data_IF_187037410414
#
_entry.id   IF_187037410414
#
_cell.length_a   1.000
_cell.length_b   1.000
_cell.length_c   1.000
_cell.angle_alpha   90.00
_cell.angle_beta   90.00
_cell.angle_gamma   90.00
#
_symmetry.space_group_name_H-M   'P 1'
#
loop_
_entity.id
_entity.type
_entity.pdbx_description
1 polymer ?
#
# COMPACT_ATOMS: atom_id res chain seq x y z
N UNK A 1 51.85 21.26 28.90
CA UNK A 1 50.82 21.20 29.39
C UNK A 1 50.59 20.44 30.74
N UNK A 2 49.93 20.42 31.62
CA UNK A 2 50.23 20.29 32.86
C UNK A 2 49.57 18.81 32.89
N UNK A 3 49.45 17.66 33.65
CA UNK A 3 48.96 16.37 33.42
C UNK A 3 47.49 16.76 33.88
N UNK A 4 47.00 17.37 34.85
CA UNK A 4 46.03 18.16 35.06
C UNK A 4 45.14 18.77 34.59
N UNK A 5 45.70 19.11 33.25
CA UNK A 5 44.71 19.41 31.81
C UNK A 5 44.19 18.54 31.24
N UNK A 6 44.99 17.57 31.16
CA UNK A 6 44.43 16.24 30.26
C UNK A 6 43.10 15.06 30.83
N UNK A 7 43.99 15.43 32.63
CA UNK A 7 42.57 14.59 33.23
C UNK A 7 41.14 14.81 33.18
N UNK A 8 41.15 16.66 33.35
CA UNK A 8 40.23 17.41 33.08
C UNK A 8 39.36 16.94 31.81
N UNK A 9 40.01 16.91 30.21
CA UNK A 9 39.70 16.36 29.20
C UNK A 9 38.89 14.84 29.18
N UNK A 10 39.89 14.34 29.66
CA UNK A 10 39.29 12.34 29.67
C UNK A 10 37.92 12.37 30.70
N UNK A 11 37.77 12.79 31.99
CA UNK A 11 36.67 13.14 32.73
C UNK A 11 35.60 13.73 31.98
N UNK A 12 35.81 14.86 31.11
CA UNK A 12 34.45 15.21 30.26
C UNK A 12 33.85 14.49 29.46
N UNK A 13 34.85 13.32 28.57
CA UNK A 13 34.79 12.59 27.81
C UNK A 13 33.75 11.07 28.23
N UNK A 14 34.34 11.03 30.00
CA UNK A 14 33.61 10.18 30.64
C UNK A 14 32.51 9.64 30.78
N UNK A 15 32.27 11.58 30.98
CA UNK A 15 30.46 11.74 30.80
C UNK A 15 29.82 11.71 30.26
N UNK A 16 30.03 11.97 29.21
CA UNK A 16 29.04 12.07 27.48
C UNK A 16 29.12 10.36 27.45
N UNK A 17 30.25 9.82 27.21
CA UNK A 17 30.02 8.11 27.24
C UNK A 17 28.98 7.19 28.32
N UNK A 18 28.79 7.80 29.55
CA UNK A 18 27.82 7.38 30.24
C UNK A 18 26.59 7.61 29.95
N UNK A 19 26.65 8.84 29.14
CA UNK A 19 24.94 9.01 29.09
C UNK A 19 24.26 8.36 27.63
N UNK A 20 25.39 8.40 26.50
CA UNK A 20 25.55 7.17 25.53
C UNK A 20 24.79 5.68 26.22
N UNK A 21 25.50 5.08 27.02
CA UNK A 21 25.69 3.86 27.44
C UNK A 21 24.20 3.58 27.85
N UNK A 22 23.22 4.72 28.76
CA UNK A 22 22.14 4.47 29.23
C UNK A 22 21.64 4.70 27.85
N UNK A 23 21.63 4.98 26.77
CA UNK A 23 20.43 5.01 25.45
C UNK A 23 20.94 3.79 24.89
N UNK A 24 21.99 3.33 24.71
CA UNK A 24 22.43 1.89 24.38
C UNK A 24 21.90 0.84 24.89
N UNK A 25 21.68 0.91 26.45
CA UNK A 25 21.37 0.42 27.07
C UNK A 25 19.34 0.38 27.05
N UNK A 26 18.82 1.14 26.62
CA UNK A 26 18.01 1.35 26.25
C UNK A 26 16.98 0.72 25.07
N UNK A 27 18.09 0.98 24.17
CA UNK A 27 17.83 0.31 23.27
C UNK A 27 18.03 -1.08 22.71
N UNK A 28 19.04 -1.55 23.62
CA UNK A 28 19.02 -3.17 23.34
C UNK A 28 18.48 -3.80 24.54
N UNK A 29 17.47 -3.05 25.71
CA UNK A 29 16.88 -3.55 26.39
C UNK A 29 15.31 -3.62 25.24
N UNK A 30 14.85 -2.82 24.61
CA UNK A 30 13.50 -2.96 23.65
C UNK A 30 14.01 -4.15 22.76
N UNK A 31 15.11 -4.15 22.01
CA UNK A 31 15.99 -5.45 21.13
C UNK A 31 15.50 -7.11 21.64
N UNK A 32 15.58 -7.46 22.91
CA UNK A 32 15.96 -8.63 23.70
C UNK A 32 14.75 -9.16 24.02
N UNK A 33 13.54 -8.55 24.42
CA UNK A 33 12.61 -9.32 24.94
C UNK A 33 11.44 -8.56 24.33
N UNK A 34 11.46 -9.04 22.21
CA UNK A 34 10.28 -8.51 21.95
C UNK A 34 8.88 -9.48 21.86
N UNK A 35 7.59 -9.48 22.09
CA UNK A 35 6.45 -10.18 21.56
C UNK A 35 6.69 -11.04 20.47
N UNK A 36 6.22 -12.20 20.48
CA UNK A 36 6.12 -13.64 19.71
C UNK A 36 6.14 -12.75 18.20
N UNK A 37 6.89 -12.73 17.27
CA UNK A 37 7.04 -12.62 15.55
C UNK A 37 6.05 -11.81 15.22
N UNK A 38 6.35 -10.31 15.69
CA UNK A 38 5.53 -9.15 14.37
C UNK A 38 6.24 -9.53 13.17
N UNK A 39 5.79 -9.62 12.31
CA UNK A 39 6.18 -10.00 11.02
C UNK A 39 6.98 -8.95 10.57
N UNK A 40 8.61 -8.61 10.37
CA UNK A 40 9.11 -7.78 10.20
C UNK A 40 8.63 -7.33 8.38
N UNK A 41 8.08 -6.20 8.12
CA UNK A 41 7.37 -5.73 7.10
C UNK A 41 8.95 -5.29 6.39
N UNK A 42 9.39 -6.39 4.84
CA UNK A 42 10.10 -6.02 4.39
C UNK A 42 10.10 -4.61 3.59
N UNK A 43 10.63 -3.22 3.75
CA UNK A 43 10.53 -2.50 2.90
C UNK A 43 11.13 -2.19 1.38
N UNK A 44 10.13 -2.28 0.13
CA UNK A 44 11.35 -2.17 -0.60
C UNK A 44 11.61 -0.82 -1.15
N UNK A 45 10.87 0.36 -1.26
CA UNK A 45 10.86 1.45 -1.47
C UNK A 45 9.86 2.56 -0.59
N UNK A 46 10.41 3.43 -0.35
CA UNK A 46 9.57 4.71 0.27
C UNK A 46 10.16 5.99 -0.37
N UNK A 47 9.37 7.22 -0.84
CA UNK A 47 9.38 8.39 -0.56
C UNK A 47 8.09 8.95 -0.02
N UNK A 48 9.28 10.45 0.35
CA UNK A 48 7.97 11.58 1.25
C UNK A 48 7.76 12.46 -0.18
N UNK A 49 6.08 12.19 0.16
CA UNK A 49 5.29 13.50 -0.77
C UNK A 49 5.30 14.59 -0.40
N UNK A 50 4.31 15.88 -0.72
CA UNK A 50 3.35 16.82 -0.28
C UNK A 50 2.70 16.26 0.72
N UNK A 51 1.52 15.31 0.38
CA UNK A 51 0.65 15.30 1.50
C UNK A 51 0.75 13.97 2.18
N UNK A 52 2.20 13.45 2.07
CA UNK A 52 2.25 12.02 2.55
C UNK A 52 3.37 10.91 2.51
N UNK A 53 3.44 10.35 2.73
CA UNK A 53 4.45 9.17 2.08
C UNK A 53 3.77 7.50 1.18
N UNK A 54 4.11 7.46 0.34
CA UNK A 54 4.29 6.49 -0.79
C UNK A 54 5.31 5.28 -0.26
N UNK A 55 4.66 3.80 -0.07
CA UNK A 55 5.88 2.56 0.17
C UNK A 55 5.44 1.55 -0.34
N UNK A 56 6.21 0.73 -0.79
CA UNK A 56 6.14 -0.32 -1.35
C UNK A 56 6.78 -1.40 -0.08
N UNK A 57 5.99 -1.97 0.54
CA UNK A 57 6.39 -3.31 1.30
C UNK A 57 5.77 -4.66 1.05
N UNK A 58 6.53 -5.51 1.72
CA UNK A 58 6.55 -7.04 1.43
C UNK A 58 5.81 -7.68 2.81
N UNK A 59 5.14 -8.00 2.08
CA UNK A 59 3.46 -9.03 2.94
C UNK A 59 2.26 -9.33 2.77
N UNK A 60 1.46 -10.12 3.35
CA UNK A 60 -0.09 -10.49 2.58
C UNK A 60 -0.89 -9.81 3.55
N UNK A 61 -1.06 -9.13 2.50
CA UNK A 61 -2.33 -7.51 2.46
C UNK A 61 -3.69 -7.86 3.70
N UNK A 62 -3.99 -9.25 3.75
CA UNK A 62 -4.80 -9.36 4.78
C UNK A 62 -4.73 -9.36 6.13
N UNK A 63 -3.26 -9.59 6.14
CA UNK A 63 -2.34 -9.58 7.86
C UNK A 63 -2.03 -8.29 8.18
N UNK A 64 -2.27 -7.02 7.21
CA UNK A 64 -1.77 -5.16 7.82
C UNK A 64 -3.10 -4.83 8.54
N UNK A 65 -2.72 -3.92 8.95
CA UNK A 65 -3.12 -2.82 9.71
C UNK A 65 -3.93 -1.40 9.15
N UNK A 66 -4.55 -0.81 8.80
CA UNK A 66 -4.88 0.27 8.17
C UNK A 66 -6.15 1.10 8.09
N UNK A 67 -6.76 2.48 8.14
CA UNK A 67 -7.94 2.71 7.48
C UNK A 67 -8.65 2.03 6.55
N UNK A 68 -8.08 1.46 5.65
CA UNK A 68 -8.80 1.15 4.13
C UNK A 68 -8.13 -0.26 3.98
N UNK A 69 -8.43 -1.04 2.91
CA UNK A 69 -8.04 -2.19 2.37
C UNK A 69 -8.30 -1.99 1.20
N UNK A 70 -7.62 -2.41 0.13
CA UNK A 70 -8.10 -2.00 -1.54
C UNK A 70 -7.86 -3.38 -1.77
N UNK A 71 -8.72 -4.01 -2.08
CA UNK A 71 -9.21 -5.63 -3.08
C UNK A 71 -9.58 -5.17 -4.43
N UNK A 72 -7.92 -5.77 -5.23
CA UNK A 72 -8.97 -5.79 -6.61
C UNK A 72 -10.34 -6.52 -7.53
N UNK A 73 -11.31 -6.42 -7.09
CA UNK A 73 -11.55 -6.95 -7.65
C UNK A 73 -12.58 -7.06 -9.11
N UNK A 74 -12.76 -8.55 -9.72
CA UNK A 74 -14.40 -8.52 -11.08
C UNK A 74 -15.06 -7.74 -11.14
N UNK A 75 -15.30 -7.24 -12.17
CA UNK A 75 -16.29 -6.92 -12.20
C UNK A 75 -17.44 -7.58 -11.86
N UNK A 76 -18.08 -8.62 -11.33
CA UNK A 76 -19.09 -9.34 -10.97
C UNK A 76 -18.68 -9.18 -9.60
N UNK A 77 -18.01 -8.81 -8.83
CA UNK A 77 -17.67 -8.76 -7.13
C UNK A 77 -17.92 -9.94 -6.34
N UNK A 78 -17.17 -11.09 -7.15
CA UNK A 78 -17.15 -12.60 -7.01
C UNK A 78 -16.67 -13.13 -5.51
N UNK A 79 -15.21 -12.36 -5.35
CA UNK A 79 -14.44 -12.71 -4.31
C UNK A 79 -13.90 -14.10 -4.49
N UNK A 80 -13.65 -14.64 -5.57
CA UNK A 80 -12.99 -16.03 -6.35
C UNK A 80 -11.27 -16.30 -6.69
N UNK A 81 -10.49 -15.57 -7.09
CA UNK A 81 -9.13 -15.70 -6.93
C UNK A 81 -8.52 -15.01 -6.54
N UNK A 82 -7.22 -14.99 -6.12
CA UNK A 82 -6.04 -13.83 -5.90
C UNK A 82 -6.46 -13.55 -4.98
N UNK A 83 -5.57 -11.97 -4.49
CA UNK A 83 -5.79 -11.79 -3.35
C UNK A 83 -7.55 -11.39 -2.93
N UNK A 84 -8.16 -11.14 -3.88
CA UNK A 84 -9.59 -10.52 -3.11
C UNK A 84 -10.25 -12.11 -2.66
N UNK A 85 -10.04 -13.51 -3.38
CA UNK A 85 -10.40 -14.40 -2.66
C UNK A 85 -9.88 -14.57 -0.90
N UNK A 86 -8.66 -14.16 -0.88
CA UNK A 86 -7.99 -14.27 0.16
C UNK A 86 -8.96 -12.72 1.64
N UNK A 87 -8.69 -11.89 0.50
CA UNK A 87 -9.60 -10.91 1.69
C UNK A 87 -11.00 -11.81 1.85
N UNK A 88 -11.52 -12.22 1.02
CA UNK A 88 -12.79 -12.93 1.01
C UNK A 88 -13.21 -13.89 2.09
N UNK A 89 -12.37 -14.32 2.07
CA UNK A 89 -11.90 -15.50 3.10
C UNK A 89 -11.92 -15.23 4.42
N UNK A 90 -10.84 -13.99 4.86
CA UNK A 90 -10.72 -13.37 5.77
C UNK A 90 -11.74 -12.55 6.41
N UNK A 91 -12.62 -11.55 5.37
CA UNK A 91 -13.55 -11.08 5.81
C UNK A 91 -14.82 -11.70 6.62
N UNK A 92 -15.18 -12.85 5.67
CA UNK A 92 -15.81 -14.18 6.37
C UNK A 92 -17.23 -13.66 5.53
N UNK A 93 -18.28 -14.82 5.05
CA UNK A 93 -19.12 -15.15 4.21
C UNK A 93 -20.61 -13.38 3.96
N UNK A 94 -19.90 -12.89 5.37
CA UNK A 94 -21.10 -11.55 5.30
C UNK A 94 -20.55 -10.60 3.91
N UNK A 95 -19.31 -10.77 3.97
CA UNK A 95 -18.73 -9.91 2.75
C UNK A 95 -19.36 -10.34 1.22
N UNK A 96 -19.58 -11.62 1.06
CA UNK A 96 -20.03 -12.47 0.09
C UNK A 96 -21.33 -11.70 -0.21
N UNK A 97 -21.96 -12.13 0.98
CA UNK A 97 -23.38 -11.66 0.88
C UNK A 97 -23.61 -10.23 0.89
N UNK A 98 -23.17 -9.46 0.89
CA UNK A 98 -23.13 -7.97 0.43
C UNK A 98 -22.60 -7.85 -1.16
N UNK A 99 -21.73 -8.71 -1.78
CA UNK A 99 -21.28 -8.76 -2.78
C UNK A 99 -22.53 -9.11 -3.85
N UNK A 100 -23.07 -10.30 -3.19
CA UNK A 100 -24.52 -11.03 -3.43
C UNK A 100 -25.51 -9.62 -3.84
N UNK A 101 -25.71 -9.04 -2.21
CA UNK A 101 -26.94 -7.68 -2.83
C UNK A 101 -26.21 -6.88 -3.74
N UNK A 102 -25.23 -6.14 -3.87
CA UNK A 102 -24.82 -5.45 -4.71
C UNK A 102 -25.41 -6.00 -6.17
N UNK A 103 -24.40 -6.90 -6.28
CA UNK A 103 -24.86 -7.87 -7.56
C UNK A 103 -26.60 -8.16 -8.21
N UNK A 104 -27.29 -8.15 -7.17
CA UNK A 104 -28.52 -8.06 -7.28
C UNK A 104 -29.47 -6.86 -7.86
N UNK A 105 -29.01 -6.28 -7.14
CA UNK A 105 -29.47 -4.75 -7.05
C UNK A 105 -29.25 -4.31 -8.26
N UNK A 106 -27.92 -4.31 -9.04
CA UNK A 106 -27.27 -3.56 -9.71
C UNK A 106 -27.85 -4.56 -11.34
N UNK A 107 -28.08 -5.50 -10.62
CA UNK A 107 -28.93 -6.66 -12.39
C UNK A 107 -30.68 -6.09 -12.56
N UNK A 108 -31.21 -4.93 -11.57
CA UNK A 108 -32.51 -4.87 -12.07
C UNK A 108 -32.31 -4.08 -13.08
N UNK A 109 -31.23 -3.03 -12.91
CA UNK A 109 -31.30 -1.89 -13.84
C UNK A 109 -30.20 -2.48 -14.88
N UNK A 110 -30.19 -3.96 -15.42
CA UNK A 110 -28.98 -4.05 -16.63
C UNK A 110 -27.36 -3.86 -16.20
N UNK A 111 -27.11 -3.24 -15.32
CA UNK A 111 -25.66 -3.01 -14.99
C UNK A 111 -25.06 -3.92 -14.25
N UNK A 112 -23.64 -3.97 -14.87
CA UNK A 112 -22.92 -5.00 -13.62
C UNK A 112 -23.03 -4.41 -12.63
N UNK A 113 -22.04 -5.45 -12.03
CA UNK A 113 -22.36 -5.09 -10.32
C UNK A 113 -21.12 -4.08 -10.04
N UNK A 114 -19.93 -4.18 -10.67
CA UNK A 114 -19.39 -3.06 -10.71
C UNK A 114 -18.27 -2.72 -11.65
N UNK A 115 -18.64 -1.95 -12.30
CA UNK A 115 -18.12 -1.21 -13.85
C UNK A 115 -16.22 -1.19 -13.71
N UNK A 116 -15.10 -1.51 -14.98
CA UNK A 116 -14.45 -1.37 -14.71
C UNK A 116 -13.91 0.39 -14.36
N UNK A 117 -13.15 0.53 -13.72
CA UNK A 117 -12.38 2.02 -13.18
C UNK A 117 -13.58 2.12 -12.17
N UNK A 118 -14.97 1.44 -11.62
CA UNK A 118 -15.41 2.20 -10.74
C UNK A 118 -15.03 1.46 -9.33
N UNK A 119 -15.91 1.53 -8.00
CA UNK A 119 -15.01 1.17 -6.74
C UNK A 119 -16.80 0.97 -5.83
N UNK A 120 -16.41 -0.20 -5.16
CA UNK A 120 -17.71 -0.37 -4.22
C UNK A 120 -17.04 -0.44 -3.06
N UNK A 121 -17.73 0.46 -1.86
CA UNK A 121 -16.99 0.16 -0.47
C UNK A 121 -17.99 -0.75 0.42
N UNK A 122 -17.59 -1.53 1.01
CA UNK A 122 -18.37 -2.46 2.11
C UNK A 122 -17.52 -2.32 3.38
N UNK A 123 -18.50 -2.98 4.55
CA UNK A 123 -17.93 -3.22 5.67
C UNK A 123 -16.71 -4.13 5.43
N UNK A 124 -15.73 -3.92 7.27
CA UNK A 124 -14.61 -5.10 6.92
C UNK A 124 -14.81 -6.35 7.65
N UNK A 125 -15.94 -6.63 8.57
CA UNK A 125 -16.61 -7.40 8.80
C UNK A 125 -15.14 -7.94 9.71
N UNK A 126 -15.19 -10.07 9.55
CA UNK A 126 -14.33 -10.38 10.65
C UNK A 126 -13.20 -9.85 10.18
N UNK A 127 -13.04 -8.46 9.58
CA UNK A 127 -11.53 -7.67 9.87
C UNK A 127 -11.25 -6.67 10.68
N UNK A 128 -12.59 -5.78 10.85
CA UNK A 128 -12.77 -4.80 11.77
C UNK A 128 -12.21 -4.44 12.94
N UNK A 129 -10.97 -4.99 13.19
CA UNK A 129 -10.12 -4.92 14.28
C UNK A 129 -9.12 -4.99 13.34
N UNK A 130 -8.56 -5.11 12.15
CA UNK A 130 -7.79 -4.18 11.41
C UNK A 130 -7.60 -2.91 10.38
N UNK A 131 -9.19 -2.82 9.75
CA UNK A 131 -9.84 -1.88 8.88
C UNK A 131 -10.74 -1.63 9.64
N UNK A 132 -11.08 -0.48 9.21
CA UNK A 132 -12.64 0.30 8.91
C UNK A 132 -13.47 0.31 7.72
N UNK A 133 -12.83 -0.25 6.82
CA UNK A 133 -13.41 0.02 5.23
C UNK A 133 -12.58 -1.50 4.53
N UNK A 134 -13.62 -1.51 3.76
CA UNK A 134 -13.05 -2.80 2.26
C UNK A 134 -13.46 -1.91 1.27
N UNK A 135 -12.54 -1.51 -0.04
CA UNK A 135 -13.00 -0.98 -0.98
C UNK A 135 -12.55 -2.25 -2.42
N UNK A 136 -13.44 -2.44 -2.69
CA UNK A 136 -13.31 -3.05 -4.23
C UNK A 136 -12.91 -2.46 -4.88
N UNK A 137 -12.10 -2.54 -5.90
CA UNK A 137 -11.41 -1.77 -7.10
C UNK A 137 -11.76 -2.15 -8.45
N UNK A 138 -12.13 -2.80 -9.30
CA UNK A 138 -12.54 -2.99 -10.53
C UNK A 138 -11.44 -2.26 -11.92
N UNK A 139 -10.55 -3.24 -11.81
CA UNK A 139 -9.54 -2.33 -12.63
C UNK A 139 -8.60 -2.81 -13.80
N UNK A 140 -8.60 -2.91 -15.51
CA UNK A 140 -8.63 -3.86 -16.27
C UNK A 140 -8.08 -4.83 -16.37
N UNK A 141 -8.91 -6.14 -16.87
CA UNK A 141 -8.56 -7.22 -17.50
C UNK A 141 -7.71 -7.29 -18.65
N UNK A 142 -6.07 -7.49 -18.78
CA UNK A 142 -5.43 -7.60 -19.39
C UNK A 142 -4.90 -9.16 -20.24
N UNK A 143 -5.18 -10.17 -19.61
CA UNK A 143 -5.47 -11.55 -19.79
C UNK A 143 -5.42 -12.17 -21.12
N UNK A 144 -5.98 -10.95 -22.28
CA UNK A 144 -5.91 -11.22 -23.52
C UNK A 144 -5.01 -10.09 -24.42
N UNK A 145 -3.76 -10.85 -24.42
CA UNK A 145 -3.24 -9.64 -24.96
C UNK A 145 -3.21 -8.64 -26.46
N UNK A 146 -3.99 -9.86 -27.26
CA UNK A 146 -4.58 -8.86 -28.59
C UNK A 146 -5.93 -8.18 -28.26
N UNK A 147 -6.17 -7.76 -27.27
CA UNK A 147 -7.51 -6.67 -27.33
C UNK A 147 -7.08 -5.92 -26.17
N UNK A 148 -6.13 -6.15 -25.37
CA UNK A 148 -5.89 -5.04 -24.22
C UNK A 148 -5.48 -3.47 -24.01
N UNK A 149 -5.08 -3.09 -25.23
CA UNK A 149 -4.31 -1.85 -25.42
C UNK A 149 -5.11 -0.58 -25.27
N UNK A 150 -6.06 -1.00 -25.29
CA UNK A 150 -6.97 -0.13 -24.94
C UNK A 150 -7.54 -0.05 -23.65
N UNK A 151 -7.66 -1.44 -22.97
CA UNK A 151 -7.72 -1.59 -21.70
C UNK A 151 -6.83 -0.66 -20.77
N UNK A 152 -5.70 -1.18 -21.28
CA UNK A 152 -4.56 -0.92 -20.08
C UNK A 152 -4.19 0.62 -20.21
N UNK A 153 -4.94 1.42 -21.05
CA UNK A 153 -5.26 3.01 -20.75
C UNK A 153 -6.58 3.44 -19.46
N UNK A 154 -7.34 2.36 -18.73
CA UNK A 154 -7.51 2.43 -18.02
C UNK A 154 -7.22 2.54 -16.35
N UNK A 155 -6.08 1.60 -16.02
CA UNK A 155 -5.51 1.72 -15.00
C UNK A 155 -5.61 2.86 -14.86
N UNK A 156 -4.87 3.74 -14.55
CA UNK A 156 -4.37 5.37 -14.42
C UNK A 156 -6.73 6.02 -13.70
N UNK A 157 -6.82 5.66 -14.74
CA UNK A 157 -8.49 6.01 -14.24
C UNK A 157 -8.83 5.52 -13.01
N UNK A 158 -8.86 3.75 -13.27
CA UNK A 158 -8.87 2.94 -11.79
C UNK A 158 -8.28 3.85 -10.51
N UNK A 159 -7.35 4.26 -10.16
CA UNK A 159 -6.50 4.83 -9.21
C UNK A 159 -7.07 6.51 -9.26
N UNK A 160 -7.42 7.30 -10.50
CA UNK A 160 -8.24 8.33 -9.87
C UNK A 160 -9.65 8.16 -9.28
N UNK A 161 -10.47 7.27 -9.72
CA UNK A 161 -11.51 7.16 -9.42
C UNK A 161 -11.55 6.51 -7.86
N UNK A 162 -10.56 5.55 -7.77
CA UNK A 162 -9.91 5.46 -6.23
C UNK A 162 -9.80 6.45 -5.34
N UNK A 163 -8.94 7.18 -5.76
CA UNK A 163 -8.66 8.48 -4.68
C UNK A 163 -9.78 9.30 -4.41
N UNK A 164 -10.55 9.55 -5.78
CA UNK A 164 -11.51 10.41 -5.79
C UNK A 164 -13.03 9.89 -4.50
N UNK A 165 -13.33 8.45 -4.81
CA UNK A 165 -13.91 7.49 -3.55
C UNK A 165 -12.81 7.77 -1.92
N UNK A 166 -12.10 7.68 -2.02
CA UNK A 166 -10.78 8.09 -0.84
C UNK A 166 -11.07 9.08 -0.29
N UNK A 167 -10.96 10.06 -0.90
CA UNK A 167 -11.71 11.85 -0.72
C UNK A 167 -12.64 11.82 -0.08
N UNK A 168 -13.85 11.27 -0.26
CA UNK A 168 -15.17 11.66 -0.04
C UNK A 168 -15.15 11.19 1.62
N UNK A 169 -14.03 9.53 1.86
CA UNK A 169 -14.00 9.18 3.49
C UNK A 169 -13.52 9.35 3.90
N UNK A 170 -13.89 10.58 5.43
CA UNK A 170 -13.33 11.59 6.10
C UNK A 170 -12.56 10.98 7.56
N UNK A 171 -12.67 9.40 7.70
CA UNK A 171 -12.01 8.41 8.47
C UNK A 171 -11.12 7.95 7.88
N UNK A 172 -10.56 7.97 6.81
CA UNK A 172 -9.16 7.52 6.15
C UNK A 172 -8.53 8.39 5.87
N UNK A 173 -7.10 7.91 5.93
CA UNK A 173 -5.91 8.25 6.18
C UNK A 173 -4.51 7.37 5.53
N UNK A 174 -4.97 5.90 5.80
CA UNK A 174 -3.87 5.05 5.86
C UNK A 174 -4.43 4.45 4.91
N UNK A 175 -3.93 4.06 3.62
CA UNK A 175 -4.49 2.99 2.48
C UNK A 175 -3.21 1.51 2.66
N UNK A 176 -3.87 0.81 2.37
CA UNK A 176 -3.09 -0.72 2.12
C UNK A 176 -3.97 -1.28 0.94
N UNK A 177 -2.81 -1.13 0.23
CA UNK A 177 -3.36 -1.60 -1.11
C UNK A 177 -2.54 -2.82 -2.14
N UNK A 178 -2.75 -3.58 -3.06
CA UNK A 178 -1.63 -4.51 -3.74
C UNK A 178 -1.50 -3.48 -5.25
N UNK A 179 -0.66 -3.79 -6.21
CA UNK A 179 -0.74 -3.32 -7.66
C UNK A 179 -1.83 -3.49 -8.51
N UNK A 180 -2.73 -2.95 -8.57
CA UNK A 180 -3.81 -3.16 -9.64
C UNK A 180 -3.90 -3.67 -10.78
N UNK A 181 -4.27 -4.72 -11.12
CA UNK A 181 -4.36 -5.36 -12.45
C UNK A 181 -3.18 -6.32 -12.66
N UNK A 182 -1.83 -6.46 -11.67
CA UNK A 182 -0.94 -6.93 -11.90
C UNK A 182 -0.87 -8.26 -11.34
N UNK A 183 -1.96 -9.15 -10.81
CA UNK A 183 -2.21 -10.42 -10.42
C UNK A 183 -2.82 -11.16 -11.68
N UNK A 184 -4.26 -11.42 -11.40
CA UNK A 184 -5.10 -12.78 -11.66
C UNK A 184 -5.66 -11.79 -13.11
N UNK A 185 -5.22 -10.23 -13.37
CA UNK A 185 -5.74 -9.88 -14.74
C UNK A 185 -4.42 -9.14 -15.66
N UNK A 186 -3.67 -9.76 -15.26
CA UNK A 186 -2.05 -9.94 -15.99
C UNK A 186 -1.77 -9.07 -16.87
N UNK A 187 -2.02 -7.91 -15.77
CA UNK A 187 -1.28 -6.54 -16.34
C UNK A 187 0.30 -6.28 -16.74
N UNK A 188 0.86 -6.28 -17.86
CA UNK A 188 2.39 -6.15 -17.78
C UNK A 188 3.05 -5.68 -16.87
N UNK A 189 4.03 -6.53 -16.08
CA UNK A 189 4.17 -5.63 -14.50
C UNK A 189 5.46 -4.78 -14.95
N UNK A 190 6.17 -4.40 -15.83
CA UNK A 190 6.93 -3.60 -16.15
C UNK A 190 6.40 -2.20 -15.97
N UNK A 191 5.12 -2.00 -17.22
CA UNK A 191 4.13 -1.29 -17.69
C UNK A 191 3.34 -0.82 -16.33
N UNK A 192 2.79 -1.32 -15.89
CA UNK A 192 2.27 -1.54 -14.87
C UNK A 192 2.98 -0.94 -13.40
N UNK A 193 4.05 -1.50 -13.19
CA UNK A 193 4.91 -0.99 -11.88
C UNK A 193 5.28 0.43 -12.19
N UNK A 194 5.71 0.93 -13.53
CA UNK A 194 6.24 2.48 -13.94
C UNK A 194 5.02 3.26 -13.96
N UNK A 195 3.54 2.79 -14.62
CA UNK A 195 2.10 4.04 -14.30
C UNK A 195 1.76 3.75 -12.70
N UNK A 196 2.04 2.74 -12.23
CA UNK A 196 1.32 2.70 -10.95
C UNK A 196 2.24 3.53 -9.73
N UNK A 197 3.67 3.66 -10.11
CA UNK A 197 4.15 4.80 -9.36
C UNK A 197 3.97 6.23 -9.70
N UNK A 198 4.21 6.26 -11.06
CA UNK A 198 3.61 7.55 -11.89
C UNK A 198 2.46 8.00 -11.05
N UNK A 199 1.31 7.78 -11.78
CA UNK A 199 -0.05 7.61 -11.04
C UNK A 199 0.05 8.14 -9.53
N UNK A 200 0.34 7.43 -8.65
CA UNK A 200 0.10 7.32 -7.22
C UNK A 200 1.09 8.02 -6.52
N UNK A 201 2.55 8.59 -7.11
CA UNK A 201 3.21 9.78 -6.65
C UNK A 201 2.61 11.53 -6.91
N UNK A 202 2.09 11.16 -8.84
CA UNK A 202 1.67 12.37 -9.02
C UNK A 202 0.41 13.05 -7.88
N UNK A 203 -0.14 11.93 -7.86
CA UNK A 203 -1.02 12.09 -6.74
C UNK A 203 -1.33 12.45 -5.32
N UNK A 204 -0.15 12.09 -4.92
CA UNK A 204 0.18 12.29 -3.67
C UNK A 204 1.41 13.14 -3.66
N UNK A 205 2.02 13.75 -4.74
CA UNK A 205 2.75 14.97 -4.47
C UNK A 205 2.70 16.28 -5.57
N UNK A 206 1.09 16.06 -5.97
CA UNK A 206 0.20 17.40 -6.61
C UNK A 206 -0.31 18.62 -5.58
N UNK A 207 -0.59 19.32 -6.57
CA UNK A 207 -1.39 20.21 -5.95
C UNK A 207 -2.31 20.23 -5.03
N UNK A 208 -3.38 19.37 -5.46
CA UNK A 208 -4.36 19.32 -4.38
C UNK A 208 -4.14 18.27 -3.02
N UNK A 209 -4.99 17.97 -2.35
CA UNK A 209 -4.82 17.83 -1.30
C UNK A 209 -5.53 16.09 -1.03
N UNK A 210 -4.98 14.76 -1.34
CA UNK A 210 -5.42 13.70 -1.51
C UNK A 210 -6.54 13.63 -0.36
N UNK A 211 -6.58 13.91 0.70
CA UNK A 211 -6.73 13.15 2.00
C UNK A 211 -5.86 12.11 2.51
N UNK A 212 -5.06 11.76 1.94
CA UNK A 212 -4.59 10.21 2.28
C UNK A 212 -2.71 10.41 3.10
N UNK A 213 -2.49 10.54 3.88
CA UNK A 213 -1.24 10.36 4.97
C UNK A 213 0.23 9.44 4.25
N UNK A 214 -0.59 8.39 4.55
CA UNK A 214 0.11 6.83 4.16
C UNK A 214 -0.34 5.93 2.73
N UNK A 215 0.09 5.97 2.04
CA UNK A 215 -0.61 4.66 0.80
C UNK A 215 0.47 3.82 0.91
N UNK A 216 0.26 2.37 1.21
CA UNK A 216 0.94 1.25 1.50
C UNK A 216 0.89 0.67 0.28
N UNK A 217 1.28 -0.13 -0.81
CA UNK A 217 1.62 -0.98 -1.55
C UNK A 217 2.17 -2.14 -1.04
N UNK A 218 1.15 -2.96 -0.14
CA UNK A 218 1.36 -4.04 -0.12
C UNK A 218 1.94 -5.46 -1.30
N UNK A 219 2.77 -6.23 -1.38
CA UNK A 219 3.58 -6.82 -2.91
C UNK A 219 4.35 -8.53 -1.70
N UNK A 220 3.71 -9.40 -2.67
CA UNK A 220 4.17 -10.56 -2.23
C UNK A 220 4.89 -11.17 -3.59
N UNK A 221 4.26 -10.90 -4.45
CA UNK A 221 4.79 -11.54 -5.64
C UNK A 221 6.34 -10.86 -6.12
N UNK A 222 7.37 -11.61 -6.42
CA UNK A 222 8.61 -11.09 -6.89
C UNK A 222 8.64 -10.77 -8.14
N UNK A 223 7.86 -10.44 -8.75
CA UNK A 223 8.05 -10.25 -10.66
C UNK A 223 7.88 -8.87 -10.49
N UNK A 224 6.25 -8.42 -9.32
CA UNK A 224 6.57 -6.75 -9.44
C UNK A 224 7.25 -6.14 -8.88
N UNK A 225 7.98 -7.14 -7.51
CA UNK A 225 9.56 -6.19 -6.92
C UNK A 225 10.40 -5.52 -8.02
N UNK A 226 10.68 -7.07 -8.51
CA UNK A 226 11.92 -7.28 -10.03
C UNK A 226 11.61 -5.97 -10.47
N UNK A 227 10.33 -5.55 -11.44
CA UNK A 227 10.06 -4.68 -12.19
C UNK A 227 10.19 -3.07 -11.83
N UNK A 228 9.32 -3.45 -10.68
CA UNK A 228 9.51 -1.77 -9.93
C UNK A 228 11.02 -1.24 -9.32
N UNK A 229 11.36 -2.42 -8.76
CA UNK A 229 13.07 -2.07 -8.84
C UNK A 229 13.82 -1.83 -10.26
N UNK A 230 13.86 -2.16 -11.06
CA UNK A 230 13.97 -1.62 -12.72
C UNK A 230 13.51 -0.34 -12.83
N UNK A 231 12.48 -0.59 -12.43
CA UNK A 231 11.58 1.36 -13.06
C UNK A 231 12.58 1.92 -12.34
N UNK A 232 12.12 1.95 -10.85
CA UNK A 232 12.86 2.82 -9.94
C UNK A 232 14.20 3.13 -10.48
N UNK A 233 15.33 2.28 -10.58
CA UNK A 233 16.45 2.51 -10.87
C UNK A 233 16.65 3.54 -12.30
N UNK A 234 15.93 2.98 -13.17
CA UNK A 234 15.71 3.45 -14.73
C UNK A 234 15.04 5.20 -14.95
N UNK A 235 14.19 5.56 -13.47
CA UNK A 235 14.05 6.85 -13.66
C UNK A 235 15.04 7.28 -12.99
N UNK A 236 16.23 7.36 -12.82
CA UNK A 236 16.75 8.25 -12.16
C UNK A 236 16.57 9.06 -10.87
N UNK A 237 15.62 8.59 -10.15
CA UNK A 237 15.12 9.70 -9.19
C UNK A 237 14.02 10.81 -9.52
N UNK A 238 13.73 10.77 -10.94
CA UNK A 238 12.99 11.64 -11.69
C UNK A 238 11.29 11.38 -11.33
N UNK A 239 10.95 10.85 -10.38
CA UNK A 239 9.88 10.24 -9.80
C UNK A 239 9.40 11.31 -8.90
N UNK A 240 7.83 12.22 -8.82
CA UNK A 240 7.32 12.65 -7.62
C UNK A 240 8.22 12.53 -6.00
N UNK A 241 7.88 13.02 -5.42
CA UNK A 241 8.20 13.65 -3.99
C UNK A 241 10.07 13.11 -3.71
N UNK A 242 10.55 12.92 -2.79
CA UNK A 242 12.13 12.39 -2.09
C UNK A 242 11.96 11.02 -2.04
N UNK A 243 12.73 10.42 -2.08
CA UNK A 243 13.01 8.98 -2.25
C UNK A 243 13.71 8.98 -0.27
N UNK A 244 13.12 8.17 0.33
CA UNK A 244 13.45 7.72 2.34
C UNK A 244 13.60 6.76 2.13
N UNK A 245 14.19 5.98 1.57
CA UNK A 245 13.90 4.31 1.82
C UNK A 245 15.29 3.76 2.30
N UNK A 246 16.15 4.73 2.60
CA UNK A 246 17.39 4.01 3.57
C UNK A 246 17.55 5.51 4.80
N UNK A 247 16.32 5.63 4.81
CA UNK A 247 16.28 6.83 5.95
C UNK A 247 15.80 6.33 7.16
#
# INVERSE_FOLDING_TARGET
MSWETLLHKVTSIRKSIEKYAFLAIFVNVYMKDGPPCRNMVELYMARTCRWGILRVIGGDLHLQEADVVITPANNRLSGREGIDAQIHKAAGEELRQFCRDVSVEQRKSNLPPCPVTTNVVSKPYNLENKFKHIIHVVSPDCRRPNQDESRRQLLPEAYFNLFATLKDMKDVSVVMAPPLSMGVFAYPHREGARLTLETLLGIMDGEEDPGIKEYNIVVKERNFIKNMRTVYRESEDQLPGTDTTMV
#
